data_IF_263511641116
#
_entry.id   IF_263511641116
#
_cell.length_a   1.000
_cell.length_b   1.000
_cell.length_c   1.000
_cell.angle_alpha   90.00
_cell.angle_beta   90.00
_cell.angle_gamma   90.00
#
_symmetry.space_group_name_H-M   'P 1'
#
loop_
_entity.id
_entity.type
_entity.pdbx_description
1 polymer ?
#
# COMPACT_ATOMS: atom_id res chain seq x y z
N UNK A 1 21.38 -12.80 -12.78
CA UNK A 1 21.77 -11.66 -11.79
C UNK A 1 20.20 -11.68 -10.35
N UNK A 2 20.94 -12.13 -9.32
CA UNK A 2 19.80 -12.78 -8.27
C UNK A 2 18.94 -11.37 -8.14
N UNK A 3 17.59 -11.93 -7.94
CA UNK A 3 16.80 -11.43 -6.98
C UNK A 3 17.10 -10.89 -5.50
N UNK A 4 16.40 -9.95 -5.02
CA UNK A 4 16.77 -9.79 -3.54
C UNK A 4 15.74 -10.92 -2.76
N UNK A 5 15.98 -10.90 -1.75
CA UNK A 5 15.78 -12.50 -0.96
C UNK A 5 15.42 -12.33 0.29
N UNK A 6 14.45 -12.09 1.51
CA UNK A 6 13.63 -12.12 2.44
C UNK A 6 13.39 -13.61 3.65
N UNK A 7 14.46 -13.66 4.13
CA UNK A 7 14.60 -14.95 5.33
C UNK A 7 14.25 -14.75 6.57
N UNK A 8 11.93 -15.09 6.81
CA UNK A 8 11.88 -15.10 7.94
C UNK A 8 11.86 -16.26 8.67
N UNK A 9 12.40 -16.02 9.74
CA UNK A 9 12.59 -16.71 10.51
C UNK A 9 11.90 -16.16 11.84
N UNK A 10 10.61 -17.34 12.44
CA UNK A 10 9.63 -17.01 13.09
C UNK A 10 9.23 -18.30 13.71
N UNK A 11 8.24 -18.00 15.17
CA UNK A 11 7.99 -18.74 16.16
C UNK A 11 6.15 -18.51 16.42
N UNK A 12 5.13 -19.30 15.84
CA UNK A 12 4.09 -19.42 16.35
C UNK A 12 3.67 -18.24 17.59
N UNK A 13 4.78 -18.68 18.94
CA UNK A 13 4.37 -18.19 20.31
C UNK A 13 4.86 -16.50 20.09
N UNK A 14 5.55 -15.71 19.13
CA UNK A 14 4.95 -14.79 19.01
C UNK A 14 4.19 -14.03 17.87
N UNK A 15 3.06 -12.57 18.91
CA UNK A 15 2.61 -12.05 18.01
C UNK A 15 3.11 -11.17 17.09
N UNK A 16 4.45 -10.94 17.40
CA UNK A 16 4.74 -9.99 16.02
C UNK A 16 5.13 -11.28 14.90
N UNK A 17 5.58 -12.57 15.12
CA UNK A 17 5.82 -13.31 14.39
C UNK A 17 4.38 -13.79 13.16
N UNK A 18 3.05 -13.60 13.80
CA UNK A 18 2.11 -13.46 13.26
C UNK A 18 1.95 -12.10 12.33
N UNK A 19 1.82 -11.20 13.00
CA UNK A 19 2.10 -9.86 12.57
C UNK A 19 2.98 -9.90 11.06
N UNK A 20 4.27 -10.20 11.19
CA UNK A 20 5.44 -10.08 10.13
C UNK A 20 4.85 -10.86 8.88
N UNK A 21 4.16 -12.08 9.29
CA UNK A 21 3.72 -12.94 8.45
C UNK A 21 2.70 -13.02 7.52
N UNK A 22 1.42 -12.33 8.16
CA UNK A 22 0.95 -11.63 8.17
C UNK A 22 0.98 -10.71 7.02
N UNK A 23 1.83 -9.11 6.95
CA UNK A 23 2.50 -8.42 6.22
C UNK A 23 3.29 -9.06 5.02
N UNK A 24 3.87 -9.66 5.24
CA UNK A 24 5.06 -10.50 4.01
C UNK A 24 3.63 -11.44 3.22
N UNK A 25 2.62 -12.13 4.03
CA UNK A 25 1.97 -12.54 3.14
C UNK A 25 1.13 -11.96 2.25
N UNK A 26 0.53 -11.15 2.61
CA UNK A 26 -0.62 -9.79 2.15
C UNK A 26 0.73 -9.30 0.74
N UNK A 27 1.83 -9.16 0.71
CA UNK A 27 2.61 -8.65 -0.38
C UNK A 27 3.50 -9.14 -0.74
N UNK A 28 2.98 -10.42 -0.82
CA UNK A 28 4.25 -11.69 -1.82
C UNK A 28 3.85 -11.27 -3.24
N UNK A 29 2.88 -11.11 -3.70
CA UNK A 29 2.78 -11.01 -5.07
C UNK A 29 3.87 -9.64 -5.52
N UNK A 30 3.61 -8.42 -4.67
CA UNK A 30 3.85 -7.41 -5.29
C UNK A 30 5.41 -7.64 -4.90
N UNK A 31 6.26 -8.05 -4.02
CA UNK A 31 7.25 -8.74 -3.87
C UNK A 31 8.04 -9.48 -4.85
N UNK A 32 7.42 -10.36 -5.51
CA UNK A 32 7.53 -11.22 -6.61
C UNK A 32 7.57 -10.60 -7.58
N UNK A 33 6.93 -9.06 -8.25
CA UNK A 33 6.51 -8.69 -8.63
C UNK A 33 8.04 -7.50 -9.41
N UNK A 34 8.34 -7.25 -7.76
CA UNK A 34 10.08 -6.52 -7.89
C UNK A 34 11.33 -7.59 -7.69
N UNK A 35 10.96 -8.79 -7.97
CA UNK A 35 12.31 -9.48 -8.27
C UNK A 35 12.82 -10.14 -6.56
N UNK A 36 11.49 -9.86 -5.38
CA UNK A 36 12.08 -10.59 -4.20
C UNK A 36 11.27 -11.34 -3.94
N UNK A 37 12.06 -12.57 -3.11
CA UNK A 37 12.00 -13.98 -2.56
C UNK A 37 11.60 -13.80 -1.37
N UNK A 38 10.59 -14.25 -0.87
CA UNK A 38 10.44 -14.73 0.85
C UNK A 38 10.50 -16.35 0.99
N UNK A 39 11.01 -16.45 1.82
CA UNK A 39 11.00 -18.19 2.35
C UNK A 39 10.61 -17.84 4.09
N UNK A 40 9.69 -18.54 4.63
CA UNK A 40 9.29 -18.29 5.63
C UNK A 40 10.06 -19.65 6.71
N UNK A 41 10.98 -19.22 8.02
CA UNK A 41 11.94 -20.37 8.52
C UNK A 41 11.05 -20.64 9.73
N UNK A 42 10.76 -21.58 10.32
CA UNK A 42 10.16 -21.89 11.66
C UNK A 42 11.33 -22.50 12.67
N UNK A 43 11.61 -21.48 13.66
CA UNK A 43 12.40 -21.74 14.56
C UNK A 43 11.62 -21.68 15.96
N UNK A 44 12.82 -22.16 17.06
CA UNK A 44 12.16 -22.45 18.49
C UNK A 44 12.49 -21.21 19.22
N UNK A 45 11.96 -19.91 19.54
CA UNK A 45 12.17 -18.88 20.10
C UNK A 45 12.71 -19.21 21.42
N UNK A 46 11.79 -20.15 22.01
CA UNK A 46 12.03 -20.62 23.85
C UNK A 46 13.84 -20.70 23.86
N UNK A 47 14.33 -21.40 22.52
CA UNK A 47 15.74 -21.93 22.30
C UNK A 47 16.88 -20.55 21.92
N UNK A 48 16.36 -19.58 21.33
CA UNK A 48 16.77 -18.20 21.13
C UNK A 48 16.96 -17.29 22.36
N UNK A 49 15.72 -17.29 22.95
CA UNK A 49 15.97 -16.26 24.30
C UNK A 49 16.78 -16.93 25.19
N UNK A 50 17.01 -18.20 25.46
CA UNK A 50 17.83 -18.82 26.44
C UNK A 50 19.57 -19.10 26.17
N UNK A 51 19.68 -18.66 24.76
CA UNK A 51 20.45 -18.70 24.24
C UNK A 51 21.61 -17.30 23.90
N UNK A 52 20.64 -16.69 24.14
CA UNK A 52 20.94 -15.01 23.52
C UNK A 52 20.90 -14.18 25.60
N UNK A 53 20.06 -15.08 26.50
CA UNK A 53 19.73 -14.54 27.74
C UNK A 53 18.89 -13.14 27.46
N UNK A 54 18.06 -13.27 26.74
CA UNK A 54 17.19 -12.04 26.37
C UNK A 54 15.93 -12.57 26.94
N UNK A 55 15.59 -11.31 28.00
CA UNK A 55 14.23 -12.13 28.65
C UNK A 55 13.06 -11.35 27.82
N UNK A 56 11.68 -11.81 28.33
CA UNK A 56 10.45 -11.67 27.75
C UNK A 56 9.76 -10.23 28.20
N UNK A 57 9.52 -9.73 27.21
CA UNK A 57 9.35 -8.18 27.56
C UNK A 57 8.25 -7.64 28.81
N UNK A 58 7.46 -8.58 28.65
CA UNK A 58 6.36 -8.35 29.78
C UNK A 58 7.46 -8.69 31.57
N UNK A 59 8.38 -8.91 31.58
CA UNK A 59 8.42 -9.18 32.48
C UNK A 59 9.09 -8.04 33.39
N UNK A 60 8.99 -6.94 32.75
CA UNK A 60 9.51 -5.31 33.35
C UNK A 60 8.18 -4.46 33.13
N UNK A 61 7.84 -4.23 33.72
CA UNK A 61 6.24 -3.41 34.23
C UNK A 61 5.98 -2.26 33.13
N UNK A 62 6.69 -1.73 33.03
CA UNK A 62 6.58 -0.12 31.55
C UNK A 62 6.91 -1.09 30.56
N UNK A 63 7.43 -2.09 30.28
CA UNK A 63 7.71 -2.82 28.82
C UNK A 63 5.93 -3.22 28.87
N UNK A 64 5.43 -4.50 29.92
CA UNK A 64 4.33 -5.03 29.61
C UNK A 64 3.38 -3.77 29.24
N UNK A 65 3.08 -2.66 30.36
CA UNK A 65 2.42 -1.43 29.81
C UNK A 65 2.69 -0.94 28.11
N UNK A 66 3.27 -0.48 27.62
CA UNK A 66 3.39 -0.28 26.02
C UNK A 66 3.22 -1.41 25.63
N UNK A 67 3.53 -2.39 25.79
CA UNK A 67 3.05 -3.93 24.66
C UNK A 67 1.59 -3.89 24.51
N UNK A 68 0.98 -3.40 25.33
CA UNK A 68 -0.64 -3.16 25.51
C UNK A 68 -0.86 -2.95 24.07
N UNK A 69 -0.38 -1.69 24.06
CA UNK A 69 -0.50 -0.28 23.06
C UNK A 69 -0.17 -0.65 21.45
N UNK A 70 1.20 -1.27 21.50
CA UNK A 70 2.20 -1.87 20.44
C UNK A 70 1.68 -2.96 19.63
N UNK A 71 1.55 -4.06 20.25
CA UNK A 71 0.16 -4.96 19.76
C UNK A 71 -0.73 -4.96 19.47
N UNK A 72 -1.30 -3.85 19.39
CA UNK A 72 -3.02 -3.15 19.36
C UNK A 72 -2.32 -2.74 18.02
N UNK A 73 -1.57 -1.72 17.59
CA UNK A 73 -1.37 -1.03 16.95
C UNK A 73 -0.71 -2.17 15.66
N UNK A 74 0.30 -2.99 16.02
CA UNK A 74 0.88 -3.86 14.72
C UNK A 74 -0.73 -4.81 14.23
N UNK A 75 -1.03 -5.07 15.55
CA UNK A 75 -2.03 -6.19 14.69
C UNK A 75 -3.26 -5.22 13.75
N UNK A 76 -3.57 -4.64 14.23
CA UNK A 76 -4.26 -3.45 13.06
C UNK A 76 -3.94 -3.06 11.98
N UNK A 77 -2.30 -2.76 11.85
CA UNK A 77 -1.93 -2.62 10.90
C UNK A 77 -1.81 -3.62 9.41
N UNK A 78 -2.18 -4.52 9.80
CA UNK A 78 -1.94 -5.84 9.34
C UNK A 78 -3.42 -6.30 8.84
N UNK A 79 -4.17 -5.85 9.63
CA UNK A 79 -5.94 -6.55 9.73
C UNK A 79 -6.14 -7.65 10.56
N UNK A 80 -5.36 -7.97 11.09
CA UNK A 80 -5.59 -8.94 12.83
C UNK A 80 -6.57 -8.53 13.61
N UNK A 81 -7.70 -8.99 13.24
CA UNK A 81 -8.74 -8.63 14.59
C UNK A 81 -9.23 -10.01 15.36
N UNK A 82 -9.82 -9.74 16.47
CA UNK A 82 -10.07 -10.91 17.22
C UNK A 82 -9.65 -11.24 18.25
N UNK A 83 -8.06 -10.97 17.79
CA UNK A 83 -6.52 -11.62 19.05
C UNK A 83 -6.78 -11.23 20.12
N UNK A 84 -6.07 -11.97 20.75
CA UNK A 84 -6.00 -11.96 22.22
C UNK A 84 -4.64 -12.70 22.66
N UNK A 85 -4.06 -12.16 23.93
CA UNK A 85 -2.88 -12.83 24.46
C UNK A 85 -3.27 -13.93 25.25
N UNK A 86 -3.04 -15.26 25.62
CA UNK A 86 -3.44 -16.31 25.74
C UNK A 86 -3.31 -16.51 27.38
N UNK A 87 -4.19 -16.61 28.18
CA UNK A 87 -3.90 -16.90 29.86
C UNK A 87 -2.46 -17.68 30.29
N UNK A 88 -2.34 -18.23 29.41
CA UNK A 88 -1.15 -19.26 30.22
C UNK A 88 0.06 -18.89 29.03
N UNK A 89 0.39 -18.06 28.65
CA UNK A 89 1.46 -17.90 27.45
C UNK A 89 2.29 -18.72 27.19
N UNK A 90 3.24 -19.11 28.94
CA UNK A 90 4.30 -19.78 28.66
C UNK A 90 4.02 -21.41 28.64
N UNK A 91 3.25 -21.75 28.96
CA UNK A 91 2.95 -23.38 29.03
C UNK A 91 2.14 -23.34 27.64
N UNK A 92 1.66 -22.70 26.90
CA UNK A 92 1.18 -22.52 25.89
C UNK A 92 2.32 -22.33 24.25
N UNK A 93 3.65 -21.76 24.69
CA UNK A 93 4.79 -21.20 23.96
C UNK A 93 5.69 -22.76 24.01
N UNK A 94 5.33 -24.02 24.51
CA UNK A 94 5.81 -25.04 23.97
C UNK A 94 5.38 -25.58 22.36
N UNK A 95 5.99 -24.92 22.03
CA UNK A 95 5.67 -24.79 20.18
C UNK A 95 6.58 -25.74 19.81
N UNK A 96 7.80 -26.95 20.00
CA UNK A 96 8.32 -27.59 19.46
C UNK A 96 7.91 -29.09 18.39
N UNK A 97 6.65 -29.33 18.68
CA UNK A 97 5.96 -30.22 17.89
C UNK A 97 5.12 -29.28 16.87
N UNK A 98 4.44 -28.37 16.57
CA UNK A 98 3.71 -27.44 16.01
C UNK A 98 4.84 -26.83 14.80
N UNK A 99 5.93 -26.64 15.45
CA UNK A 99 6.92 -26.21 14.60
C UNK A 99 7.71 -27.32 13.49
N UNK A 100 8.00 -28.28 13.71
CA UNK A 100 8.24 -29.64 13.19
C UNK A 100 7.35 -29.78 12.24
N UNK A 101 5.76 -29.82 12.09
CA UNK A 101 5.31 -29.83 11.44
C UNK A 101 5.35 -29.37 10.37
N UNK A 102 5.16 -27.95 11.06
CA UNK A 102 5.64 -26.84 9.56
C UNK A 102 6.71 -27.01 9.09
N UNK A 103 7.53 -27.17 9.52
CA UNK A 103 8.67 -27.96 8.57
C UNK A 103 8.75 -29.38 7.91
N UNK A 104 7.93 -30.04 8.53
CA UNK A 104 7.68 -31.05 7.26
C UNK A 104 6.28 -30.85 6.30
N UNK A 105 5.66 -29.85 6.63
CA UNK A 105 4.69 -29.31 5.46
C UNK A 105 5.81 -28.44 4.33
N UNK A 106 6.84 -27.72 4.89
CA UNK A 106 8.20 -26.91 4.31
C UNK A 106 8.73 -27.45 3.08
N UNK A 107 9.06 -28.85 3.57
CA UNK A 107 9.93 -30.10 2.94
C UNK A 107 8.77 -30.38 2.07
N UNK A 108 7.78 -31.15 2.07
CA UNK A 108 6.57 -32.06 1.37
C UNK A 108 5.43 -31.24 0.42
N UNK A 109 5.17 -30.18 0.52
CA UNK A 109 4.41 -29.45 0.13
C UNK A 109 4.71 -27.74 -0.69
N UNK A 110 3.86 -27.28 -1.00
CA UNK A 110 4.10 -26.27 -2.30
C UNK A 110 3.96 -24.96 -1.16
N UNK A 111 4.56 -23.85 -1.17
CA UNK A 111 4.67 -22.97 -0.06
C UNK A 111 3.38 -22.22 0.41
N UNK A 112 1.82 -22.18 -0.36
CA UNK A 112 0.77 -21.97 -0.53
C UNK A 112 0.26 -23.19 0.80
N UNK A 113 0.62 -24.10 0.66
CA UNK A 113 0.33 -25.28 2.02
C UNK A 113 0.94 -24.78 3.28
N UNK A 114 2.24 -24.03 3.55
CA UNK A 114 2.81 -23.94 4.33
C UNK A 114 2.23 -22.62 4.73
N UNK A 115 1.68 -21.70 3.81
CA UNK A 115 1.15 -20.26 4.42
C UNK A 115 0.19 -20.48 5.26
N UNK A 116 -0.75 -21.49 4.61
CA UNK A 116 -2.16 -21.68 5.18
C UNK A 116 -2.00 -22.56 6.47
N UNK A 117 -1.13 -23.03 6.58
CA UNK A 117 -0.81 -24.46 7.87
C UNK A 117 -0.34 -23.41 9.19
N UNK A 118 0.35 -22.13 8.78
CA UNK A 118 1.12 -21.06 9.51
C UNK A 118 0.03 -20.56 9.74
N UNK A 119 -0.95 -19.46 9.06
CA UNK A 119 -2.26 -18.87 9.34
C UNK A 119 -2.92 -19.66 10.25
N UNK A 120 -3.03 -20.46 9.79
CA UNK A 120 -4.17 -21.54 10.46
C UNK A 120 -3.50 -21.67 12.14
N UNK A 121 -2.29 -22.01 12.46
CA UNK A 121 -1.65 -22.04 13.77
C UNK A 121 -1.81 -20.80 14.65
N UNK A 122 -1.21 -19.91 13.38
CA UNK A 122 -1.03 -18.43 14.35
C UNK A 122 -2.73 -18.16 15.21
N UNK A 123 -3.74 -18.40 14.03
CA UNK A 123 -5.41 -17.36 14.27
C UNK A 123 -5.85 -18.67 15.53
N UNK A 124 -5.14 -20.14 15.97
CA UNK A 124 -5.41 -20.72 16.67
C UNK A 124 -4.86 -20.58 18.15
N UNK A 125 -4.17 -20.15 17.76
CA UNK A 125 -2.67 -19.42 19.27
C UNK A 125 -3.21 -18.22 19.63
N UNK A 126 -3.34 -17.64 18.74
CA UNK A 126 -3.57 -15.80 19.41
C UNK A 126 -4.63 -15.48 19.18
N UNK A 127 -5.88 -16.20 18.61
CA UNK A 127 -7.44 -15.99 18.82
C UNK A 127 -8.13 -16.67 19.58
N UNK A 128 -8.56 -16.23 20.66
CA UNK A 128 -9.98 -17.05 21.36
C UNK A 128 -11.23 -17.28 20.77
N UNK A 129 -11.50 -19.16 20.85
CA UNK A 129 -10.69 -19.69 22.31
C UNK A 129 -9.27 -20.05 21.92
N UNK A 130 -8.26 -20.02 22.87
CA UNK A 130 -6.80 -20.06 22.78
C UNK A 130 -7.05 -21.91 22.47
N UNK A 131 -5.82 -22.44 21.83
CA UNK A 131 -5.10 -23.74 22.08
C UNK A 131 -4.26 -24.36 22.08
N UNK A 132 -3.87 -25.22 23.24
CA UNK A 132 -2.67 -25.43 23.24
C UNK A 132 -1.91 -26.35 21.91
N UNK A 133 -0.97 -26.08 20.61
CA UNK A 133 -0.44 -26.65 19.77
C UNK A 133 0.20 -27.35 20.23
N UNK A 134 0.80 -27.62 21.50
CA UNK A 134 2.12 -29.23 21.66
C UNK A 134 0.85 -30.53 22.10
N UNK A 135 -0.20 -30.45 22.39
CA UNK A 135 -1.01 -31.45 22.25
C UNK A 135 -1.56 -31.62 21.03
N UNK A 136 -1.56 -32.87 20.66
CA UNK A 136 -1.54 -33.61 19.09
C UNK A 136 -3.27 -33.41 18.39
N UNK A 137 -4.01 -33.68 19.25
CA UNK A 137 -5.77 -33.15 19.01
C UNK A 137 -5.84 -32.12 18.77
N UNK A 138 -5.23 -30.98 19.17
CA UNK A 138 -5.25 -29.52 18.88
C UNK A 138 -4.49 -28.91 17.80
N UNK A 139 -3.52 -29.66 17.25
CA UNK A 139 -2.54 -29.24 16.14
C UNK A 139 -2.98 -30.30 15.00
N UNK A 140 -3.52 -30.92 15.51
CA UNK A 140 -4.23 -32.25 14.45
C UNK A 140 -5.67 -31.05 13.87
N UNK A 141 -6.35 -30.88 14.66
CA UNK A 141 -7.80 -30.08 14.33
C UNK A 141 -6.99 -28.79 13.89
N UNK A 142 -5.73 -27.73 14.36
CA UNK A 142 -5.56 -26.85 13.81
C UNK A 142 -5.18 -26.87 12.19
N UNK A 143 -4.68 -28.01 11.98
CA UNK A 143 -3.82 -28.66 10.43
C UNK A 143 -5.39 -28.39 9.30
N UNK A 144 -6.28 -29.38 10.60
CA UNK A 144 -7.42 -29.52 9.59
C UNK A 144 -7.97 -27.88 8.84
N UNK A 145 -8.40 -27.06 9.95
CA UNK A 145 -8.76 -26.06 9.62
C UNK A 145 -8.06 -25.24 8.03
N UNK A 146 -6.90 -25.30 8.56
CA UNK A 146 -6.34 -24.92 7.23
C UNK A 146 -6.44 -25.28 6.06
N UNK A 147 -7.56 -26.40 6.18
CA UNK A 147 -8.23 -26.65 4.72
C UNK A 147 -9.37 -26.07 4.16
N UNK A 148 -10.07 -25.09 5.68
CA UNK A 148 -10.86 -24.46 4.95
C UNK A 148 -12.49 -25.65 4.87
N UNK A 149 -13.87 -24.25 4.50
CA UNK A 149 -14.73 -24.82 4.17
C UNK A 149 -15.09 -25.13 2.81
N UNK A 150 -14.38 -24.66 2.15
CA UNK A 150 -14.07 -24.99 0.18
C UNK A 150 -13.09 -26.33 -0.28
N UNK A 151 -12.87 -27.19 0.66
CA UNK A 151 -11.98 -28.00 -0.12
C UNK A 151 -10.43 -27.99 -0.01
N UNK A 152 -9.91 -28.32 1.47
CA UNK A 152 -8.55 -27.63 1.50
C UNK A 152 -6.98 -27.67 0.94
N UNK A 153 -6.41 -27.16 0.93
CA UNK A 153 -4.81 -27.35 0.53
C UNK A 153 -3.73 -28.27 1.52
N UNK A 154 -4.49 -29.16 2.57
CA UNK A 154 -4.19 -30.73 3.17
C UNK A 154 -5.66 -31.36 3.35
N UNK A 155 -5.61 -32.42 2.83
CA UNK A 155 -6.91 -33.55 3.54
C UNK A 155 -6.26 -34.16 4.49
N UNK A 156 -7.06 -35.11 4.88
CA UNK A 156 -7.47 -35.38 6.14
C UNK A 156 -6.26 -36.54 6.30
N UNK A 157 -5.60 -37.02 5.18
CA UNK A 157 -4.34 -37.81 4.62
C UNK A 157 -3.22 -37.08 4.77
N UNK A 158 -3.59 -35.58 3.96
CA UNK A 158 -1.80 -34.79 4.78
C UNK A 158 -1.52 -35.02 5.99
N UNK A 159 -3.16 -34.19 6.94
CA UNK A 159 -2.33 -34.04 8.18
C UNK A 159 -2.32 -35.52 9.16
N UNK A 160 -2.65 -36.55 8.51
CA UNK A 160 -1.80 -37.99 9.28
C UNK A 160 -0.58 -38.07 8.72
N UNK A 161 0.13 -37.83 7.58
CA UNK A 161 1.23 -37.72 7.25
C UNK A 161 1.87 -36.72 8.26
N UNK A 162 1.79 -35.22 7.97
CA UNK A 162 2.27 -34.28 8.96
C UNK A 162 2.83 -34.79 9.82
N UNK A 163 1.51 -35.29 10.75
CA UNK A 163 1.46 -35.59 12.14
C UNK A 163 2.26 -36.96 12.42
N UNK A 164 2.35 -38.16 11.57
CA UNK A 164 3.40 -38.72 11.87
C UNK A 164 4.63 -38.31 11.91
N UNK A 165 4.98 -37.78 10.58
CA UNK A 165 6.03 -37.55 10.00
C UNK A 165 7.15 -36.21 10.56
N UNK A 166 5.80 -35.22 11.55
CA UNK A 166 6.92 -34.24 12.34
C UNK A 166 8.17 -34.30 13.29
N UNK A 167 8.04 -35.35 14.11
CA UNK A 167 9.05 -36.19 14.35
C UNK A 167 10.47 -36.11 13.75
N UNK A 168 10.83 -36.38 13.11
CA UNK A 168 11.81 -36.56 12.04
C UNK A 168 12.26 -35.25 11.61
N UNK A 169 11.60 -34.04 11.92
CA UNK A 169 12.15 -32.78 11.89
C UNK A 169 12.90 -32.29 13.01
N UNK A 170 12.89 -32.74 14.01
CA UNK A 170 13.42 -32.16 15.24
C UNK A 170 14.76 -31.59 15.36
N UNK A 171 15.80 -32.65 14.12
CA UNK A 171 17.47 -32.46 13.92
C UNK A 171 16.99 -30.84 13.25
N UNK A 172 15.79 -30.86 11.66
CA UNK A 172 16.01 -29.54 11.33
C UNK A 172 15.32 -28.56 11.85
N UNK A 173 15.00 -28.47 12.89
CA UNK A 173 14.22 -27.26 14.02
C UNK A 173 15.50 -27.20 14.79
N UNK A 174 16.43 -27.79 15.32
CA UNK A 174 17.85 -27.39 15.87
C UNK A 174 18.24 -26.75 14.98
N UNK A 175 18.72 -27.09 13.79
CA UNK A 175 19.56 -26.46 12.83
C UNK A 175 19.26 -25.02 12.14
N UNK A 176 18.16 -24.93 12.13
CA UNK A 176 17.45 -24.28 11.50
C UNK A 176 17.37 -22.70 12.53
N UNK A 177 16.68 -23.23 13.72
CA UNK A 177 17.07 -22.44 14.85
C UNK A 177 18.79 -21.49 15.14
N UNK A 178 19.26 -22.55 15.43
CA UNK A 178 20.79 -22.64 15.10
C UNK A 178 21.84 -21.36 14.66
N UNK A 179 20.88 -22.01 13.08
CA UNK A 179 21.20 -20.80 11.53
C UNK A 179 20.68 -19.34 12.27
N UNK A 180 19.46 -18.69 12.74
CA UNK A 180 19.03 -17.85 13.19
C UNK A 180 20.04 -17.19 14.17
N UNK A 181 20.39 -18.05 15.04
CA UNK A 181 21.45 -17.31 16.10
C UNK A 181 22.91 -16.98 15.39
N UNK A 182 22.93 -17.77 14.30
CA UNK A 182 24.37 -17.46 14.13
C UNK A 182 24.07 -16.24 13.35
N UNK A 183 23.35 -15.92 12.37
CA UNK A 183 22.96 -14.42 12.04
C UNK A 183 22.22 -13.19 13.31
N UNK A 184 22.30 -13.24 13.95
CA UNK A 184 22.48 -13.18 15.02
C UNK A 184 21.03 -12.85 15.76
N UNK A 185 20.02 -13.64 15.79
CA UNK A 185 18.51 -13.34 16.38
C UNK A 185 18.60 -13.46 17.94
N UNK A 186 18.06 -12.37 18.30
CA UNK A 186 17.63 -12.69 19.77
C UNK A 186 16.12 -12.51 20.18
N UNK A 187 15.57 -13.21 19.22
CA UNK A 187 13.94 -12.92 19.16
C UNK A 187 13.43 -13.34 17.95
N UNK A 188 12.13 -13.15 17.86
CA UNK A 188 11.28 -13.92 16.97
C UNK A 188 9.94 -12.27 16.79
N UNK A 189 9.95 -12.15 15.41
CA UNK A 189 10.28 -12.69 13.97
C UNK A 189 11.85 -12.13 13.70
N UNK A 190 12.88 -12.84 13.45
CA UNK A 190 14.02 -12.24 12.27
C UNK A 190 13.99 -12.41 11.35
N UNK A 191 14.13 -11.27 10.93
CA UNK A 191 14.13 -11.35 9.27
C UNK A 191 15.90 -10.47 8.55
N UNK A 192 16.15 -11.63 7.63
CA UNK A 192 17.49 -11.49 6.81
C UNK A 192 17.03 -11.23 5.43
N UNK A 193 17.79 -10.07 5.20
CA UNK A 193 17.08 -9.60 4.22
C UNK A 193 18.37 -9.11 3.16
N UNK A 194 18.30 -9.64 2.11
CA UNK A 194 19.06 -9.82 1.24
C UNK A 194 18.91 -8.88 -0.30
N UNK A 195 19.66 -7.62 -0.63
CA UNK A 195 19.40 -7.19 -1.97
C UNK A 195 19.84 -7.99 -2.97
N UNK A 196 19.50 -7.18 -3.94
CA UNK A 196 19.95 -7.75 -5.61
C UNK A 196 21.66 -7.05 -6.03
N UNK A 197 22.39 -6.74 -5.13
CA UNK A 197 23.63 -6.17 -5.00
C UNK A 197 23.95 -7.62 -4.05
N UNK A 198 23.38 -8.47 -3.32
CA UNK A 198 23.88 -9.45 -2.26
C UNK A 198 24.36 -9.16 -0.99
N UNK A 199 24.06 -7.71 -0.83
CA UNK A 199 24.68 -6.96 0.35
C UNK A 199 23.11 -7.65 1.70
N UNK A 200 23.32 -8.04 2.62
CA UNK A 200 22.36 -8.42 3.59
C UNK A 200 22.14 -7.95 4.86
N UNK A 201 21.27 -7.77 5.54
CA UNK A 201 21.12 -7.04 7.02
C UNK A 201 19.93 -7.36 7.77
N UNK A 202 19.97 -7.68 9.10
CA UNK A 202 18.91 -8.13 9.72
C UNK A 202 18.05 -7.02 10.02
N UNK A 203 16.73 -7.31 10.09
CA UNK A 203 15.54 -6.80 11.14
C UNK A 203 15.17 -7.85 11.98
N UNK A 204 14.52 -7.09 12.98
CA UNK A 204 14.13 -7.75 14.32
C UNK A 204 12.58 -7.18 14.51
N UNK A 205 11.54 -7.69 14.99
CA UNK A 205 9.79 -7.22 15.49
C UNK A 205 9.38 -6.58 14.45
N UNK A 206 8.58 -5.86 14.79
CA UNK A 206 8.10 -4.51 14.00
C UNK A 206 8.66 -4.16 13.78
N UNK A 207 10.19 -3.20 13.64
CA UNK A 207 11.13 -2.15 14.06
C UNK A 207 10.45 -1.17 13.48
N UNK A 208 10.17 -0.61 14.43
CA UNK A 208 8.97 0.54 14.34
C UNK A 208 10.05 2.24 15.09
N UNK A 209 10.10 2.69 13.91
CA UNK A 209 10.58 4.60 13.96
C UNK A 209 10.52 4.94 12.75
N UNK A 210 9.69 5.03 12.39
CA UNK A 210 9.09 6.38 12.42
C UNK A 210 7.08 6.82 12.17
N UNK A 211 6.79 7.60 13.05
CA UNK A 211 5.85 7.91 12.45
C UNK A 211 4.75 7.97 11.19
N UNK A 212 4.01 6.94 11.10
CA UNK A 212 2.72 6.33 10.09
C UNK A 212 3.49 4.61 9.28
N UNK A 213 4.33 4.24 9.60
CA UNK A 213 4.89 3.06 9.27
C UNK A 213 5.06 1.96 9.65
N UNK A 214 4.39 1.08 10.15
CA UNK A 214 4.40 -0.01 10.71
C UNK A 214 4.80 -1.13 9.87
N UNK A 215 5.44 -1.22 8.63
CA UNK A 215 5.55 -2.33 7.80
C UNK A 215 6.65 -2.89 8.03
N UNK A 216 7.25 -3.81 8.30
CA UNK A 216 8.45 -4.75 7.83
C UNK A 216 9.22 -4.52 6.33
N UNK A 217 8.25 -4.20 5.59
CA UNK A 217 8.23 -3.72 3.56
C UNK A 217 8.35 -2.53 3.83
N UNK A 218 8.25 -1.69 4.43
CA UNK A 218 8.72 -0.47 4.02
C UNK A 218 10.46 -0.44 4.33
N UNK A 219 11.33 -0.98 5.29
CA UNK A 219 12.26 -1.01 5.81
C UNK A 219 12.97 -2.02 4.79
N UNK A 220 12.59 -2.98 4.20
CA UNK A 220 13.26 -4.32 3.57
C UNK A 220 12.94 -3.41 1.89
N UNK A 221 12.17 -2.70 2.06
CA UNK A 221 12.18 -2.24 0.57
C UNK A 221 12.93 -1.06 0.44
N UNK A 222 13.76 -0.20 1.62
CA UNK A 222 14.37 0.40 1.59
C UNK A 222 16.03 -0.03 0.94
N UNK A 223 16.11 -1.06 1.73
CA UNK A 223 17.38 -1.68 1.88
C UNK A 223 17.43 -2.59 0.85
N UNK A 224 16.74 -3.51 0.48
CA UNK A 224 16.60 -4.22 -1.35
C UNK A 224 16.63 -3.63 -2.33
N UNK A 225 15.85 -2.66 -2.81
CA UNK A 225 15.90 -1.82 -3.88
C UNK A 225 17.23 -0.40 -3.87
N UNK A 226 18.23 -1.24 -4.00
CA UNK A 226 19.42 -0.46 -5.04
C UNK A 226 18.39 0.48 -5.73
N UNK A 227 18.04 1.53 -5.17
CA UNK A 227 16.96 2.88 -5.62
C UNK A 227 16.08 2.51 -6.62
N UNK A 228 15.08 1.94 -5.54
CA UNK A 228 13.66 2.40 -6.10
C UNK A 228 12.85 2.64 -4.80
N UNK A 229 13.24 4.04 -4.73
CA UNK A 229 12.00 5.05 -4.15
C UNK A 229 10.85 4.43 -4.77
N UNK A 230 9.64 3.70 -3.69
CA UNK A 230 8.39 4.06 -4.05
C UNK A 230 8.32 5.34 -4.37
N UNK A 231 8.43 6.14 -5.36
CA UNK A 231 8.43 7.68 -5.00
C UNK A 231 7.05 7.76 -4.57
N UNK A 232 6.76 8.78 -4.02
CA UNK A 232 5.51 9.58 -3.56
C UNK A 232 4.23 9.93 -4.55
N UNK A 233 3.10 9.48 -5.15
CA UNK A 233 2.57 9.90 -6.47
C UNK A 233 3.27 10.76 -6.84
N UNK A 234 2.98 10.95 -8.01
CA UNK A 234 3.07 12.61 -8.91
C UNK A 234 1.99 13.05 -8.91
N UNK A 235 1.95 14.14 -8.62
CA UNK A 235 0.51 15.00 -8.59
C UNK A 235 0.75 15.57 -10.11
N UNK A 236 -0.68 15.54 -10.56
CA UNK A 236 -0.84 15.77 -11.83
C UNK A 236 -2.20 16.69 -11.89
N UNK A 237 -1.68 17.99 -12.09
CA UNK A 237 -2.73 19.39 -12.29
C UNK A 237 -4.00 18.24 -13.70
N UNK A 238 -4.79 18.75 -14.29
CA UNK A 238 -6.06 18.99 -14.92
C UNK A 238 -6.91 20.06 -14.97
N UNK A 239 -6.64 21.14 -16.70
CA UNK A 239 -7.66 22.32 -15.87
C UNK A 239 -7.30 22.16 -17.95
N UNK A 240 -9.05 23.16 -18.10
CA UNK A 240 -9.60 23.97 -19.22
C UNK A 240 -9.38 25.25 -18.95
N UNK A 241 -8.66 25.71 -19.61
CA UNK A 241 -8.71 27.29 -19.54
C UNK A 241 -8.36 28.06 -20.64
N UNK A 242 -8.75 29.66 -20.72
CA UNK A 242 -8.46 30.17 -22.23
C UNK A 242 -7.20 30.51 -22.38
N UNK A 243 -6.88 30.93 -23.26
CA UNK A 243 -5.36 31.48 -23.57
C UNK A 243 -4.95 32.90 -22.41
N UNK A 244 -5.59 33.20 -22.05
CA UNK A 244 -5.61 34.67 -20.83
C UNK A 244 -5.15 33.45 -19.46
N UNK A 245 -5.16 32.53 -19.48
CA UNK A 245 -5.58 31.28 -18.49
C UNK A 245 -6.76 31.66 -17.66
N UNK A 246 -8.20 31.94 -18.09
CA UNK A 246 -9.52 31.64 -17.62
C UNK A 246 -10.24 30.91 -17.50
N UNK A 247 -9.74 30.04 -16.28
CA UNK A 247 -10.52 29.09 -15.87
C UNK A 247 -12.10 28.99 -15.07
N UNK A 248 -12.55 29.83 -14.64
CA UNK A 248 -14.28 29.96 -14.00
C UNK A 248 -14.34 31.38 -14.37
N UNK A 249 -15.89 31.65 -14.51
CA UNK A 249 -16.65 32.79 -14.08
C UNK A 249 -17.80 33.03 -13.11
N UNK A 250 -18.01 33.81 -12.15
CA UNK A 250 -19.16 33.16 -11.35
C UNK A 250 -19.18 31.96 -10.67
N UNK A 251 -18.22 31.19 -10.77
CA UNK A 251 -18.48 29.48 -9.73
C UNK A 251 -18.58 28.83 -10.90
N UNK A 252 -18.89 29.18 -11.90
CA UNK A 252 -19.33 28.08 -13.10
C UNK A 252 -17.94 28.40 -14.13
N UNK A 253 -17.92 26.78 -15.29
CA UNK A 253 -17.15 26.97 -16.15
C UNK A 253 -17.65 28.22 -17.41
N UNK A 254 -17.02 29.23 -18.08
CA UNK A 254 -17.97 30.22 -18.98
C UNK A 254 -18.04 29.99 -20.27
N UNK A 255 -17.41 28.36 -20.42
CA UNK A 255 -18.01 28.25 -21.90
C UNK A 255 -19.15 26.66 -21.77
N UNK A 256 -19.53 26.76 -22.55
CA UNK A 256 -20.64 25.04 -22.64
C UNK A 256 -20.30 24.69 -24.05
N UNK A 257 -20.87 23.08 -24.43
CA UNK A 257 -20.84 22.25 -25.12
C UNK A 257 -19.79 21.59 -25.63
N UNK A 258 -18.98 21.90 -24.93
CA UNK A 258 -17.41 21.16 -25.01
C UNK A 258 -17.68 19.72 -24.51
N UNK A 259 -18.58 19.04 -25.12
CA UNK A 259 -18.80 17.50 -24.78
C UNK A 259 -17.30 16.71 -24.94
N UNK A 260 -16.96 16.73 -25.93
CA UNK A 260 -15.60 15.86 -26.02
C UNK A 260 -14.50 16.61 -25.41
N UNK A 261 -14.44 17.53 -25.05
CA UNK A 261 -13.17 18.06 -23.63
C UNK A 261 -13.48 17.44 -22.21
N UNK A 262 -15.29 17.26 -22.10
CA UNK A 262 -15.56 16.87 -20.87
C UNK A 262 -15.28 15.06 -21.00
N UNK A 263 -15.30 14.41 -22.07
CA UNK A 263 -15.15 12.93 -21.97
C UNK A 263 -13.56 12.51 -22.12
N UNK A 264 -12.58 13.56 -22.46
CA UNK A 264 -11.23 13.45 -22.52
C UNK A 264 -11.02 13.82 -20.86
N UNK A 265 -11.61 14.70 -19.97
CA UNK A 265 -11.26 14.73 -19.15
C UNK A 265 -12.04 13.80 -17.80
N UNK A 266 -12.74 12.84 -17.82
CA UNK A 266 -13.78 11.69 -18.00
C UNK A 266 -12.60 10.41 -18.53
N UNK A 267 -11.78 10.21 -19.08
CA UNK A 267 -11.46 9.35 -19.60
C UNK A 267 -10.15 9.55 -19.10
N UNK A 268 -9.35 10.54 -18.91
CA UNK A 268 -7.87 10.39 -18.44
C UNK A 268 -7.93 10.44 -16.76
N UNK A 269 -8.74 10.84 -16.25
CA UNK A 269 -8.75 10.90 -14.53
C UNK A 269 -9.68 9.77 -14.32
N UNK A 270 -10.08 8.38 -15.19
CA UNK A 270 -10.90 7.76 -14.95
C UNK A 270 -9.54 6.03 -14.84
N UNK A 271 -8.86 6.73 -16.00
CA UNK A 271 -8.09 5.13 -16.48
C UNK A 271 -7.03 4.77 -15.93
N UNK A 272 -6.82 3.83 -15.29
CA UNK A 272 -5.88 3.37 -14.36
C UNK A 272 -4.43 2.99 -15.82
N UNK A 273 -3.40 2.85 -14.87
CA UNK A 273 -2.41 2.47 -15.71
C UNK A 273 -2.19 0.84 -15.84
N UNK A 274 -1.96 0.39 -16.78
CA UNK A 274 -1.44 -1.20 -17.28
C UNK A 274 -1.24 -2.24 -16.11
N UNK A 275 -0.34 -1.55 -15.30
CA UNK A 275 0.78 -1.93 -14.38
C UNK A 275 0.23 -1.70 -12.79
N UNK A 276 -0.80 -0.88 -12.82
CA UNK A 276 -1.77 -0.51 -11.25
C UNK A 276 -2.28 -2.18 -11.13
N UNK A 277 -2.23 -2.32 -9.87
CA UNK A 277 -3.42 -3.34 -8.93
C UNK A 277 -4.69 -3.25 -9.61
N UNK A 278 -5.08 -4.40 -9.92
CA UNK A 278 -6.43 -4.70 -10.53
C UNK A 278 -7.89 -4.01 -10.10
N UNK A 279 -7.56 -3.69 -8.58
CA UNK A 279 -8.40 -2.95 -7.99
C UNK A 279 -8.03 -1.49 -7.45
N UNK A 280 -6.97 -1.01 -8.29
CA UNK A 280 -6.48 0.39 -7.61
C UNK A 280 -7.78 1.59 -8.93
N UNK A 281 -8.05 2.38 -7.98
CA UNK A 281 -8.69 3.53 -9.05
C UNK A 281 -7.62 4.30 -8.86
N UNK A 282 -7.89 6.16 -9.94
CA UNK A 282 -6.96 7.18 -9.29
C UNK A 282 -7.46 8.10 -8.62
N UNK A 283 -7.25 9.10 -8.04
CA UNK A 283 -7.57 10.08 -7.16
C UNK A 283 -7.96 11.34 -7.70
N UNK A 284 -9.10 12.00 -7.33
CA UNK A 284 -9.49 13.39 -8.09
C UNK A 284 -9.29 14.17 -6.54
N UNK A 285 -8.98 15.53 -6.23
CA UNK A 285 -8.46 16.33 -5.06
C UNK A 285 -9.34 17.68 -5.99
N UNK A 286 -9.84 18.29 -5.12
CA UNK A 286 -10.76 18.97 -5.62
C UNK A 286 -11.42 20.44 -4.51
N UNK A 287 -10.95 21.51 -4.84
CA UNK A 287 -11.98 22.29 -3.73
C UNK A 287 -13.32 22.30 -3.43
N UNK A 288 -13.76 22.80 -2.50
CA UNK A 288 -15.83 22.69 -1.77
C UNK A 288 -16.15 23.56 -2.93
N UNK A 289 -15.91 24.56 -3.42
CA UNK A 289 -16.58 25.24 -4.28
C UNK A 289 -16.87 24.97 -5.91
N UNK A 290 -15.58 23.69 -6.30
CA UNK A 290 -15.94 23.06 -7.56
C UNK A 290 -16.29 22.02 -7.25
N UNK A 291 -16.48 21.01 -6.26
CA UNK A 291 -17.38 20.66 -5.71
C UNK A 291 -19.08 20.96 -6.01
N UNK A 292 -18.66 22.16 -5.48
CA UNK A 292 -20.66 22.22 -5.38
C UNK A 292 -20.99 23.08 -6.73
N UNK A 293 -20.12 23.32 -7.66
CA UNK A 293 -20.16 23.83 -8.95
C UNK A 293 -20.99 22.70 -10.08
N UNK A 294 -20.63 21.35 -9.44
CA UNK A 294 -20.70 20.26 -10.39
C UNK A 294 -21.97 19.69 -10.15
N UNK A 295 -22.90 19.51 -11.18
CA UNK A 295 -24.28 18.82 -11.06
C UNK A 295 -24.39 17.68 -10.19
N UNK A 296 -25.39 17.82 -9.28
CA UNK A 296 -25.51 16.22 -8.52
C UNK A 296 -25.21 15.26 -8.89
N UNK A 297 -25.82 15.07 -10.35
CA UNK A 297 -26.27 13.42 -10.71
C UNK A 297 -24.52 13.22 -11.34
N UNK A 298 -23.62 13.91 -11.22
CA UNK A 298 -22.31 13.74 -12.02
C UNK A 298 -21.56 14.17 -10.50
N UNK A 299 -21.91 13.91 -9.34
CA UNK A 299 -21.06 13.60 -8.38
C UNK A 299 -21.61 12.77 -7.08
N UNK A 300 -20.41 11.88 -6.66
CA UNK A 300 -19.32 11.80 -6.82
C UNK A 300 -18.82 11.51 -8.51
N UNK A 301 -17.66 11.86 -8.87
CA UNK A 301 -17.27 11.04 -10.30
C UNK A 301 -17.11 9.75 -10.11
N UNK A 302 -17.67 9.23 -10.70
CA UNK A 302 -17.87 7.46 -11.16
C UNK A 302 -16.00 7.12 -11.39
N UNK A 303 -15.99 5.97 -10.56
CA UNK A 303 -14.47 5.41 -11.20
C UNK A 303 -13.34 5.64 -10.28
N UNK A 304 -13.76 6.62 -9.24
CA UNK A 304 -12.20 7.55 -9.06
C UNK A 304 -12.90 8.09 -7.36
N UNK A 305 -11.34 8.02 -6.75
CA UNK A 305 -12.16 8.22 -5.30
C UNK A 305 -11.79 10.14 -5.26
N UNK A 306 -12.68 10.57 -5.00
CA UNK A 306 -13.20 12.09 -4.48
C UNK A 306 -12.49 12.12 -3.27
N UNK A 307 -11.48 13.26 -3.18
CA UNK A 307 -11.27 13.87 -1.89
C UNK A 307 -11.41 15.79 -2.44
N UNK A 308 -12.32 15.95 -1.52
CA UNK A 308 -12.94 17.02 -1.29
C UNK A 308 -12.14 18.31 -0.07
N UNK A 309 -11.59 19.07 -0.56
CA UNK A 309 -10.65 20.18 0.61
C UNK A 309 -11.99 21.04 1.20
N UNK A 310 -12.08 21.23 2.35
CA UNK A 310 -13.26 22.05 2.89
C UNK A 310 -12.53 22.34 4.29
N UNK A 311 -12.75 23.41 4.58
CA UNK A 311 -12.68 24.07 6.19
C UNK A 311 -13.19 23.25 7.46
N UNK A 312 -14.56 22.72 6.83
CA UNK A 312 -14.99 22.45 8.03
C UNK A 312 -15.24 20.83 8.17
N UNK A 313 -14.02 20.14 7.28
CA UNK A 313 -14.12 18.60 7.39
C UNK A 313 -13.67 18.38 8.92
N UNK A 314 -13.98 17.03 9.39
CA UNK A 314 -13.86 16.46 10.31
C UNK A 314 -12.26 15.96 10.13
N UNK A 315 -11.34 14.80 10.76
CA UNK A 315 -10.10 14.29 10.50
C UNK A 315 -10.78 13.42 8.99
N UNK A 316 -9.89 12.89 8.34
CA UNK A 316 -10.39 12.09 7.24
C UNK A 316 -10.68 10.60 7.96
N UNK A 317 -11.78 9.87 7.20
CA UNK A 317 -12.33 8.54 8.06
C UNK A 317 -10.88 7.40 7.83
N UNK A 318 -10.81 6.87 8.73
CA UNK A 318 -9.28 5.80 9.12
C UNK A 318 -10.22 4.73 8.59
N UNK A 319 -11.58 4.54 7.53
CA UNK A 319 -11.78 3.14 6.94
C UNK A 319 -11.71 3.44 5.27
N UNK A 320 -11.63 2.76 4.44
CA UNK A 320 -11.39 2.81 3.09
C UNK A 320 -12.72 3.26 2.88
N UNK A 321 -13.12 4.74 2.03
CA UNK A 321 -14.53 4.63 1.55
C UNK A 321 -14.67 3.17 0.17
N UNK A 322 -15.61 3.02 0.73
CA UNK A 322 -16.03 2.31 -0.92
C UNK A 322 -16.34 3.29 -2.02
N UNK A 323 -15.89 3.07 -3.52
CA UNK A 323 -15.32 4.52 -3.86
C UNK A 323 -16.70 5.12 -4.42
N UNK A 324 -17.86 4.69 -4.19
CA UNK A 324 -19.08 5.19 -4.77
C UNK A 324 -19.89 6.02 -3.99
N UNK A 325 -19.68 5.98 -3.05
CA UNK A 325 -21.00 6.56 -1.72
C UNK A 325 -20.65 7.83 -1.30
N UNK A 326 -19.90 8.35 -0.94
CA UNK A 326 -19.13 9.50 -0.99
C UNK A 326 -18.23 9.90 -1.00
N UNK A 327 -17.64 11.26 -1.04
CA UNK A 327 -16.48 12.00 -1.14
C UNK A 327 -15.60 12.25 0.10
N UNK A 328 -14.36 11.28 0.60
CA UNK A 328 -13.83 12.19 1.42
C UNK A 328 -13.49 13.74 1.39
N UNK A 329 -13.88 14.08 2.88
CA UNK A 329 -13.15 15.54 3.00
C UNK A 329 -12.34 15.74 3.98
N UNK A 330 -11.58 17.06 3.64
CA UNK A 330 -10.11 17.10 4.50
C UNK A 330 -10.20 18.53 4.79
N UNK A 331 -9.70 19.10 5.42
CA UNK A 331 -9.09 20.39 5.33
C UNK A 331 -8.50 21.14 4.79
N UNK A 332 -7.34 20.07 3.98
CA UNK A 332 -6.10 20.95 3.95
C UNK A 332 -5.50 20.06 2.31
N UNK A 333 -4.57 20.74 1.43
CA UNK A 333 -4.03 19.91 0.26
C UNK A 333 -3.73 19.04 0.97
N UNK A 334 -2.45 19.56 2.34
CA UNK A 334 -1.29 18.20 2.78
C UNK A 334 -2.35 17.56 3.32
N UNK A 335 -3.31 17.67 4.02
CA UNK A 335 -4.63 16.19 4.45
C UNK A 335 -4.49 15.52 3.24
N UNK A 336 -4.89 16.13 1.65
CA UNK A 336 -5.47 15.19 0.61
C UNK A 336 -4.38 14.26 0.66
N UNK A 337 -3.04 15.40 0.13
CA UNK A 337 -2.04 14.34 -0.01
C UNK A 337 -1.50 12.60 0.89
N UNK A 338 -1.58 13.36 2.06
CA UNK A 338 -0.76 12.45 2.99
C UNK A 338 -2.50 11.13 2.67
N UNK A 339 -3.82 11.71 2.56
CA UNK A 339 -4.33 10.45 2.22
C UNK A 339 -4.65 9.81 1.31
N UNK A 340 -4.32 10.18 0.07
CA UNK A 340 -3.55 9.92 -1.03
C UNK A 340 -2.20 9.43 -1.04
N UNK A 341 -1.63 9.45 -1.18
CA UNK A 341 -0.11 8.94 -0.56
C UNK A 341 -0.08 7.67 0.09
N UNK A 342 -1.35 7.39 1.32
CA UNK A 342 -1.43 6.58 2.04
C UNK A 342 -2.35 5.52 1.20
N UNK A 343 -3.23 5.96 0.58
CA UNK A 343 -3.96 5.06 -0.27
C UNK A 343 -3.38 4.62 -1.69
N UNK A 344 -2.36 4.82 -2.25
CA UNK A 344 -1.17 4.83 -3.24
C UNK A 344 -0.59 3.91 -2.49
N UNK A 345 0.09 3.73 -1.48
CA UNK A 345 1.34 3.02 -1.00
C UNK A 345 0.09 1.35 -0.40
N UNK A 346 -1.37 1.77 0.07
CA UNK A 346 -2.19 0.37 -0.27
C UNK A 346 -2.55 -0.33 -1.55
N UNK A 347 -1.52 0.21 -2.62
CA UNK A 347 -2.47 -0.20 -4.11
C UNK A 347 -3.69 -0.04 -4.39
N UNK A 348 -4.47 1.05 -3.46
CA UNK A 348 -6.20 1.37 -3.77
C UNK A 348 -6.19 2.88 -4.71
N UNK A 349 -4.61 3.61 -5.24
CA UNK A 349 -4.87 4.61 -5.58
C UNK A 349 -3.46 4.13 -6.65
N UNK A 350 -3.74 4.70 -7.91
CA UNK A 350 -2.60 4.81 -8.85
C UNK A 350 -2.04 5.80 -9.06
N UNK A 351 -3.20 7.14 -9.82
CA UNK A 351 -2.34 8.56 -9.96
C UNK A 351 -3.50 9.29 -8.56
N UNK A 352 -2.68 10.32 -8.95
CA UNK A 352 -3.73 11.33 -8.16
C UNK A 352 -4.26 12.31 -9.10
N UNK A 353 -5.32 13.10 -9.12
CA UNK A 353 -5.34 14.55 -10.34
C UNK A 353 -5.58 15.81 -9.64
N UNK A 354 -5.44 16.72 -9.49
CA UNK A 354 -5.94 18.18 -8.97
C UNK A 354 -6.65 18.42 -9.82
N UNK A 355 -8.35 18.69 -9.81
CA UNK A 355 -8.77 19.34 -10.63
C UNK A 355 -9.42 20.61 -10.53
N UNK A 356 -8.69 21.16 -9.46
CA UNK A 356 -9.05 22.75 -8.87
C UNK A 356 -9.99 22.89 -7.95
N UNK A 357 -9.94 23.98 -7.95
CA UNK A 357 -10.00 25.19 -8.65
C UNK A 357 -9.01 26.00 -8.17
N UNK A 358 -8.51 27.51 -8.59
CA UNK A 358 -7.87 28.37 -8.55
C UNK A 358 -6.52 28.50 -7.40
N UNK A 359 -7.70 28.21 -6.31
CA UNK A 359 -7.20 28.11 -4.57
C UNK A 359 -6.30 26.60 -4.32
N UNK A 360 -6.69 25.42 -5.24
CA UNK A 360 -6.46 24.47 -4.81
C UNK A 360 -4.97 24.00 -6.03
N UNK A 361 -5.33 24.81 -6.90
CA UNK A 361 -4.30 24.56 -8.16
C UNK A 361 -3.05 25.39 -7.49
N UNK A 362 -3.60 26.88 -6.97
CA UNK A 362 -1.92 27.43 -6.57
C UNK A 362 -1.47 26.83 -5.26
N UNK A 363 -2.39 26.15 -4.53
CA UNK A 363 -1.62 25.23 -3.77
C UNK A 363 -0.53 24.03 -4.39
N UNK A 364 -1.10 23.39 -5.03
CA UNK A 364 -0.39 21.87 -5.70
C UNK A 364 0.68 22.75 -6.24
N UNK A 365 0.58 23.75 -7.19
CA UNK A 365 1.87 24.19 -8.14
C UNK A 365 3.15 24.42 -7.36
N UNK A 366 2.92 24.88 -5.83
CA UNK A 366 3.72 24.89 -5.06
C UNK A 366 4.35 23.62 -4.07
N UNK A 367 3.32 22.55 -4.59
CA UNK A 367 4.48 20.69 -3.75
C UNK A 367 5.00 20.36 -4.93
N UNK A 368 5.93 20.24 -4.34
CA UNK A 368 7.24 19.42 -4.93
C UNK A 368 7.01 18.37 -5.73
N UNK A 369 5.54 17.52 -5.24
CA UNK A 369 5.20 16.38 -5.92
C UNK A 369 4.45 16.29 -7.39
N UNK A 370 3.94 18.10 -7.21
CA UNK A 370 3.37 18.31 -8.91
C UNK A 370 4.55 17.89 -9.88
N UNK A 371 4.44 17.34 -10.59
CA UNK A 371 5.15 16.99 -11.80
C UNK A 371 4.57 16.79 -13.40
N UNK A 372 3.02 17.46 -13.26
CA UNK A 372 2.21 17.48 -14.69
C UNK A 372 1.35 18.00 -14.73
N UNK A 373 1.24 18.61 -15.79
CA UNK A 373 -0.02 19.56 -16.06
C UNK A 373 -0.46 18.83 -17.33
N UNK A 374 -2.08 18.91 -17.36
CA UNK A 374 -2.17 18.25 -18.39
C UNK A 374 -3.81 19.95 -19.14
N UNK A 375 -3.67 20.44 -19.80
CA UNK A 375 -4.09 21.49 -20.27
C UNK A 375 -4.81 21.28 -21.60
N UNK A 376 -6.26 22.18 -21.51
CA UNK A 376 -6.97 22.08 -22.82
C UNK A 376 -6.54 23.41 -22.90
N UNK A 377 -6.32 23.90 -23.96
CA UNK A 377 -5.99 25.36 -24.30
C UNK A 377 -7.67 25.90 -25.25
N UNK A 378 -8.28 26.39 -24.31
CA UNK A 378 -9.32 26.82 -25.68
C UNK A 378 -8.86 28.61 -26.38
N UNK A 379 -9.38 28.18 -27.41
CA UNK A 379 -8.99 29.41 -28.60
C UNK A 379 -9.84 30.53 -28.35
N UNK A 380 -10.67 30.77 -27.57
CA UNK A 380 -11.18 31.75 -27.89
C UNK A 380 -11.54 32.73 -26.21
N UNK A 381 -11.87 33.77 -26.41
CA UNK A 381 -12.15 34.60 -25.19
C UNK A 381 -13.41 34.41 -24.39
N UNK A 382 -13.14 34.46 -22.91
CA UNK A 382 -13.90 34.47 -22.44
C UNK A 382 -13.81 35.30 -21.58
N UNK A 383 -15.00 36.14 -21.09
CA UNK A 383 -14.95 37.14 -19.73
C UNK A 383 -15.11 35.90 -18.33
N UNK A 384 -13.61 35.82 -18.12
CA UNK A 384 -13.32 35.17 -17.03
C UNK A 384 -13.04 35.35 -15.78
N UNK A 385 -13.65 35.70 -14.56
CA UNK A 385 -13.05 35.79 -13.07
C UNK A 385 -12.00 34.98 -12.12
N UNK A 386 -11.81 34.34 -12.72
CA UNK A 386 -11.20 33.40 -12.25
C UNK A 386 -10.31 32.66 -13.07
N UNK A 387 -8.69 32.67 -12.69
CA UNK A 387 -7.69 32.32 -13.39
C UNK A 387 -6.85 31.19 -13.05
N UNK A 388 -6.18 30.50 -13.78
CA UNK A 388 -5.15 29.18 -13.42
C UNK A 388 -3.86 30.33 -13.02
N UNK A 389 -3.23 29.68 -11.96
CA UNK A 389 -2.40 30.63 -11.37
C UNK A 389 -0.96 30.90 -11.70
N UNK A 390 -0.50 30.15 -13.37
CA UNK A 390 0.70 29.58 -14.38
C UNK A 390 0.42 30.24 -15.03
N UNK A 391 1.12 31.10 -16.19
CA UNK A 391 1.24 31.64 -17.32
C UNK A 391 1.78 30.12 -17.99
N UNK A 392 1.14 29.84 -19.16
CA UNK A 392 1.57 28.76 -19.97
C UNK A 392 1.46 29.57 -21.51
N UNK A 393 0.86 30.88 -21.85
CA UNK A 393 0.45 31.22 -23.19
C UNK A 393 1.72 32.19 -23.46
N UNK A 394 2.88 32.57 -22.85
CA UNK A 394 3.89 33.62 -23.48
C UNK A 394 5.07 32.28 -23.15
N UNK A 395 5.36 31.42 -24.55
CA UNK A 395 6.18 30.07 -24.51
C UNK A 395 7.58 30.60 -23.81
N UNK A 396 8.09 32.13 -23.38
CA UNK A 396 9.07 32.63 -22.35
C UNK A 396 8.79 32.38 -20.71
N UNK A 397 7.53 32.54 -20.08
CA UNK A 397 7.16 32.64 -18.78
C UNK A 397 7.12 31.15 -18.19
N UNK A 398 6.39 29.91 -19.10
CA UNK A 398 6.50 28.55 -18.10
C UNK A 398 7.96 28.15 -18.15
N UNK A 399 8.45 27.98 -19.48
CA UNK A 399 10.15 27.45 -19.82
C UNK A 399 11.01 28.12 -18.79
N UNK A 400 10.79 29.66 -18.25
CA UNK A 400 11.44 30.14 -17.48
C UNK A 400 11.06 29.63 -15.74
N UNK A 401 10.38 28.83 -15.65
CA UNK A 401 9.55 28.56 -14.77
C UNK A 401 9.72 27.14 -14.02
N UNK A 402 10.65 26.55 -14.83
CA UNK A 402 10.83 25.04 -15.37
C UNK A 402 9.86 24.10 -15.14
N UNK A 403 8.92 24.51 -16.54
CA UNK A 403 7.81 23.82 -16.93
C UNK A 403 8.13 23.38 -18.92
N UNK A 404 8.07 22.74 -18.71
CA UNK A 404 8.42 22.18 -20.59
C UNK A 404 7.24 21.81 -21.10
N UNK A 405 6.64 22.32 -22.13
CA UNK A 405 5.64 21.21 -23.46
C UNK A 405 6.27 19.97 -23.88
N UNK A 406 5.61 19.10 -23.62
CA UNK A 406 5.37 17.49 -23.96
C UNK A 406 5.04 17.57 -25.08
N UNK A 407 5.31 16.60 -26.12
CA UNK A 407 5.15 16.16 -27.40
C UNK A 407 3.62 15.49 -27.36
N UNK A 408 2.71 15.31 -28.64
CA UNK A 408 1.84 14.81 -29.13
C UNK A 408 2.10 13.52 -28.34
N UNK A 409 2.79 12.95 -28.72
CA UNK A 409 3.07 11.05 -28.56
C UNK A 409 3.56 11.09 -27.19
N UNK A 410 4.10 11.94 -26.77
CA UNK A 410 4.65 11.55 -24.88
C UNK A 410 2.94 11.78 -24.23
N UNK A 411 1.90 12.56 -24.78
CA UNK A 411 0.60 13.03 -24.08
C UNK A 411 -0.11 11.82 -24.32
N UNK A 412 -0.16 11.20 -25.67
CA UNK A 412 -0.82 9.62 -25.90
C UNK A 412 -0.42 8.64 -25.16
N UNK A 413 1.20 8.46 -24.89
CA UNK A 413 1.55 7.64 -24.24
C UNK A 413 1.08 7.24 -23.01
N UNK A 414 1.42 8.61 -22.20
CA UNK A 414 0.86 8.73 -20.72
C UNK A 414 -0.53 8.99 -20.33
N UNK A 415 -1.21 9.44 -21.39
CA UNK A 415 -2.54 9.26 -20.81
C UNK A 415 -3.69 8.23 -21.64
N UNK A 416 -2.68 7.46 -22.71
CA UNK A 416 -3.74 5.97 -23.23
C UNK A 416 -4.31 6.78 -24.04
N UNK A 417 -4.68 7.86 -24.40
CA UNK A 417 -5.43 8.24 -25.16
C UNK A 417 -5.44 8.08 -26.97
N UNK A 418 -6.38 7.24 -27.47
CA UNK A 418 -6.30 7.64 -28.97
C UNK A 418 -6.94 8.84 -29.42
N UNK A 419 -6.22 10.00 -29.16
CA UNK A 419 -6.67 11.48 -30.19
C UNK A 419 -6.29 11.57 -31.58
N UNK A 420 -7.51 11.05 -32.49
CA UNK A 420 -7.21 11.43 -33.83
C UNK A 420 -6.84 13.04 -34.01
N UNK A 421 -6.52 14.16 -33.60
CA UNK A 421 -6.48 15.17 -33.53
C UNK A 421 -6.32 15.47 -31.95
N UNK A 422 -5.14 16.38 -32.04
CA UNK A 422 -5.22 17.38 -30.33
C UNK A 422 -5.62 18.38 -30.87
N UNK A 423 -5.89 19.25 -31.93
CA UNK A 423 -7.10 19.98 -31.98
C UNK A 423 -8.41 19.86 -32.26
N UNK A 424 -9.31 20.37 -31.99
CA UNK A 424 -10.32 20.03 -31.90
C UNK A 424 -11.44 21.03 -31.85
N UNK A 425 -12.53 21.07 -32.66
CA UNK A 425 -12.93 22.82 -32.26
C UNK A 425 -14.89 21.95 -32.18
N UNK A 426 -15.39 22.52 -31.15
CA UNK A 426 -16.59 22.21 -30.18
C UNK A 426 -17.62 23.29 -30.33
N UNK A 427 -18.70 23.68 -30.42
CA UNK A 427 -19.32 24.48 -30.45
C UNK A 427 -18.99 26.20 -30.67
N UNK A 428 -18.34 25.87 -32.37
CA UNK A 428 -17.69 27.32 -32.67
C UNK A 428 -16.02 27.63 -31.70
N UNK A 429 -15.85 26.59 -30.45
CA UNK A 429 -14.77 27.01 -29.94
C UNK A 429 -13.22 26.41 -29.97
N UNK A 430 -12.72 26.94 -30.86
CA UNK A 430 -11.02 25.92 -31.54
C UNK A 430 -10.50 25.38 -29.65
N UNK A 431 -10.05 24.16 -29.91
CA UNK A 431 -9.18 23.97 -28.73
C UNK A 431 -8.21 23.09 -29.04
N UNK A 432 -7.08 22.83 -27.81
CA UNK A 432 -5.71 21.84 -28.22
C UNK A 432 -5.47 21.46 -26.74
N UNK A 433 -5.21 20.17 -26.86
CA UNK A 433 -4.85 19.21 -25.03
C UNK A 433 -3.38 18.94 -25.41
N UNK A 434 -2.68 19.78 -24.15
CA UNK A 434 -1.40 19.77 -24.19
C UNK A 434 -1.02 19.16 -22.81
N UNK A 435 0.58 18.68 -22.61
CA UNK A 435 0.92 18.20 -21.65
C UNK A 435 1.95 19.16 -21.41
N UNK A 436 2.28 19.18 -19.88
CA UNK A 436 3.73 19.86 -19.81
C UNK A 436 3.74 19.25 -18.76
N UNK A 437 5.36 19.32 -18.07
CA UNK A 437 5.81 18.41 -17.25
C UNK A 437 6.97 19.38 -17.02
N UNK A 438 7.26 19.35 -15.19
CA UNK A 438 8.05 20.39 -14.41
C UNK A 438 9.30 19.88 -14.79
N UNK A 439 10.61 20.04 -15.53
CA UNK A 439 11.90 19.85 -15.53
C UNK A 439 12.72 19.87 -14.28
N UNK A 440 13.20 18.89 -14.33
CA UNK A 440 14.37 18.41 -12.69
C UNK A 440 15.50 19.51 -12.55
N UNK A 441 15.56 20.26 -11.78
CA UNK A 441 16.80 21.44 -11.26
C UNK A 441 17.61 20.97 -11.68
#
# INVERSE_FOLDING_TARGET
MGGGRIDCYLDIASLFSYVAFVDLLNNLELLAANGVQVDFHPVYLGAIMQSTGNRPPWTVKAKAAYLSWDSARAARAVGITGWATPPNLFDMAKTTSPLRALLFIKRNHPPPVLHAALLALFRRFWTPPHAFLGDDDNLAAALADAAGERGGLLSADDVRRVMAGREDFKDALKDGTQRALELGAFGAPWLWVTDRAGKAEPFFGSDSASFDFCSPILIINQSLAGSRKMQPPELTLIVAATRGMGIGAHGSLPWTGLRSEMRYFARVTSRVPPHAPPQAVNAVIMGRKTWDSMPAKYRPLKDRLNIVITRSAAQPPTASPTPASEPVRVPSLDHALAYARARHADGVVARVFVIGGAQVYAAALADPATRRLLVTVLDRDFDCDTHFPLDLASGGSAEASGWARRSSDQLRQWTGETLDSLRNEENGTPYEFQMWEKEDP
#
